data_IF_932095482836
#
_entry.id   IF_932095482836
#
_cell.length_a   1.000
_cell.length_b   1.000
_cell.length_c   1.000
_cell.angle_alpha   90.00
_cell.angle_beta   90.00
_cell.angle_gamma   90.00
#
_symmetry.space_group_name_H-M   'P 1'
#
loop_
_entity.id
_entity.type
_entity.pdbx_description
1 polymer ?
#
# COMPACT_ATOMS: atom_id res chain seq x y z
N UNK A 1 10.11 9.83 -1.78
CA UNK A 1 8.68 9.85 -2.39
C UNK A 1 8.32 8.70 -1.71
N UNK A 2 7.20 8.68 -1.46
CA UNK A 2 6.58 7.50 -0.68
C UNK A 2 5.80 6.82 -1.83
N UNK A 3 6.59 5.67 -1.72
CA UNK A 3 5.96 4.63 -3.10
C UNK A 3 4.41 4.21 -3.41
N UNK A 4 3.23 5.30 -2.98
CA UNK A 4 2.28 5.15 -2.78
C UNK A 4 1.37 5.45 -4.41
N UNK A 5 2.21 5.02 -5.41
CA UNK A 5 1.70 4.59 -6.60
C UNK A 5 2.14 3.48 -7.53
N UNK A 6 2.98 2.77 -6.85
CA UNK A 6 3.29 1.88 -7.40
C UNK A 6 2.14 0.61 -7.30
N UNK A 7 2.07 -0.25 -8.51
CA UNK A 7 1.25 -1.21 -7.44
C UNK A 7 1.79 -1.69 -6.35
N UNK A 8 1.04 -2.73 -5.36
CA UNK A 8 1.74 -3.44 -4.43
C UNK A 8 1.78 -4.58 -4.67
N UNK A 9 2.94 -5.14 -4.15
CA UNK A 9 3.35 -6.89 -4.79
C UNK A 9 2.38 -7.52 -4.17
N UNK A 10 2.16 -8.91 -4.68
CA UNK A 10 0.85 -9.76 -4.28
C UNK A 10 1.60 -10.98 -3.39
N UNK A 11 2.64 -10.53 -3.07
CA UNK A 11 3.15 -12.22 -2.13
C UNK A 11 3.57 -11.72 -0.97
N UNK A 12 2.98 -10.57 0.19
CA UNK A 12 3.15 -10.08 1.54
C UNK A 12 1.75 -10.47 1.71
N UNK A 13 1.12 -11.33 2.12
CA UNK A 13 -0.38 -11.74 3.00
C UNK A 13 -0.41 -12.22 3.83
N UNK A 14 -1.53 -12.36 4.87
CA UNK A 14 -1.92 -12.67 5.99
C UNK A 14 -3.22 -13.17 5.89
N UNK A 15 -3.70 -14.32 6.77
CA UNK A 15 -4.96 -14.89 6.71
C UNK A 15 -5.36 -14.96 8.37
N UNK A 16 -6.44 -14.08 8.75
CA UNK A 16 -6.97 -14.23 10.31
C UNK A 16 -8.26 -15.14 10.04
N UNK A 17 -8.37 -16.02 11.03
CA UNK A 17 -9.82 -16.38 10.89
C UNK A 17 -10.78 -16.09 12.28
N UNK A 18 -11.75 -16.05 11.84
CA UNK A 18 -12.71 -15.64 13.63
C UNK A 18 -13.97 -16.34 13.19
N UNK A 19 -14.51 -16.94 14.10
CA UNK A 19 -15.84 -17.15 14.54
C UNK A 19 -16.46 -16.43 13.71
N UNK A 20 -17.65 -16.67 13.08
CA UNK A 20 -18.52 -15.38 12.39
C UNK A 20 -19.50 -15.61 13.96
N UNK A 21 -20.02 -13.87 14.43
CA UNK A 21 -21.05 -14.17 15.32
C UNK A 21 -22.25 -14.85 15.03
N UNK A 22 -22.28 -16.02 15.39
CA UNK A 22 -23.88 -16.23 15.79
C UNK A 22 -24.31 -15.43 16.75
N UNK A 23 -25.90 -15.11 16.27
CA UNK A 23 -26.53 -14.26 17.27
C UNK A 23 -26.61 -14.54 18.77
N UNK A 24 -25.37 -15.45 19.10
CA UNK A 24 -25.67 -15.69 20.96
C UNK A 24 -24.12 -14.72 21.31
N UNK A 25 -23.89 -14.03 20.45
CA UNK A 25 -23.09 -13.06 20.94
C UNK A 25 -23.63 -11.73 21.54
N UNK A 26 -24.74 -11.29 21.60
CA UNK A 26 -25.61 -10.10 22.48
C UNK A 26 -25.41 -9.91 23.47
N UNK A 27 -23.37 -9.73 24.04
CA UNK A 27 -23.12 -9.82 25.54
C UNK A 27 -22.52 -8.09 25.49
N UNK A 28 -23.08 -7.42 25.14
CA UNK A 28 -22.87 -5.75 25.80
C UNK A 28 -21.38 -5.81 25.23
N UNK A 29 -20.30 -4.03 25.77
CA UNK A 29 -19.67 -4.06 25.37
C UNK A 29 -18.27 -4.84 26.12
N UNK A 30 -18.51 -5.64 27.09
CA UNK A 30 -17.46 -6.49 27.46
C UNK A 30 -17.39 -8.04 26.52
N UNK A 31 -18.34 -8.16 26.33
CA UNK A 31 -18.16 -9.74 25.41
C UNK A 31 -17.72 -9.02 24.06
N UNK A 32 -17.70 -7.96 23.30
CA UNK A 32 -16.57 -7.60 22.15
C UNK A 32 -15.39 -7.03 22.47
N UNK A 33 -14.94 -6.54 23.87
CA UNK A 33 -13.82 -6.66 24.16
C UNK A 33 -12.98 -8.41 24.34
N UNK A 34 -13.92 -8.39 24.83
CA UNK A 34 -13.15 -10.43 25.28
C UNK A 34 -12.63 -11.05 23.97
N UNK A 35 -14.13 -10.64 22.63
CA UNK A 35 -13.68 -11.79 21.83
C UNK A 35 -12.38 -10.99 20.94
N UNK A 36 -12.33 -9.73 20.87
CA UNK A 36 -11.19 -8.71 20.15
C UNK A 36 -9.51 -8.97 21.52
N UNK A 37 -9.88 -8.94 22.26
CA UNK A 37 -8.39 -9.57 23.25
C UNK A 37 -8.00 -11.04 22.53
N UNK A 38 -9.13 -11.92 22.65
CA UNK A 38 -8.79 -13.46 21.84
C UNK A 38 -8.08 -13.29 20.91
N UNK A 39 -9.11 -12.50 19.74
CA UNK A 39 -8.27 -12.55 18.16
C UNK A 39 -7.15 -11.80 18.43
N UNK A 40 -6.80 -11.15 19.35
CA UNK A 40 -4.93 -10.71 19.17
C UNK A 40 -4.20 -11.70 19.65
N UNK A 41 -4.71 -12.26 21.17
CA UNK A 41 -3.28 -13.34 21.74
C UNK A 41 -3.60 -14.71 20.14
N UNK A 42 -4.66 -14.78 19.91
CA UNK A 42 -4.76 -15.94 18.66
C UNK A 42 -3.54 -15.71 17.07
N UNK A 43 -3.78 -14.37 17.38
CA UNK A 43 -3.28 -13.42 15.87
C UNK A 43 -1.87 -14.03 16.08
N UNK A 44 -1.12 -13.64 17.78
CA UNK A 44 0.35 -13.45 17.78
C UNK A 44 1.22 -14.92 17.59
N UNK A 45 -0.08 -15.96 17.83
CA UNK A 45 0.67 -17.48 17.63
C UNK A 45 0.28 -18.58 16.79
N UNK A 46 -0.56 -18.46 15.80
CA UNK A 46 -1.09 -19.07 14.96
C UNK A 46 -0.05 -19.36 13.57
N UNK A 47 0.21 -20.89 13.30
CA UNK A 47 0.82 -21.28 12.27
C UNK A 47 -0.20 -21.60 11.15
N UNK A 48 -1.06 -21.32 11.39
CA UNK A 48 -2.64 -21.86 10.50
C UNK A 48 -2.91 -20.50 9.48
N UNK A 49 -2.35 -19.45 9.74
CA UNK A 49 -2.17 -17.88 9.00
C UNK A 49 -1.37 -17.47 7.87
N UNK A 50 -0.26 -18.70 7.77
CA UNK A 50 0.27 -18.83 6.50
C UNK A 50 0.32 -19.57 5.14
N UNK A 51 -0.65 -19.31 4.14
CA UNK A 51 -0.84 -19.97 2.98
C UNK A 51 0.54 -19.20 1.73
N UNK A 52 0.48 -20.59 1.34
CA UNK A 52 1.31 -20.23 -0.06
C UNK A 52 0.65 -19.42 -1.39
N UNK A 53 -0.64 -19.83 -1.22
CA UNK A 53 -1.46 -19.39 -2.62
C UNK A 53 -2.77 -19.26 -1.90
N UNK A 54 -3.77 -17.71 -2.23
CA UNK A 54 -5.15 -17.64 -2.20
C UNK A 54 -5.44 -17.59 -3.67
N UNK A 55 -6.70 -18.01 -3.77
CA UNK A 55 -7.27 -18.09 -5.35
C UNK A 55 -8.71 -17.67 -4.88
N UNK A 56 -9.91 -17.42 -6.00
CA UNK A 56 -11.19 -17.55 -5.96
C UNK A 56 -11.66 -16.78 -5.45
N UNK A 57 -11.19 -15.02 -5.44
CA UNK A 57 -12.08 -13.93 -4.40
C UNK A 57 -12.34 -13.42 -5.87
N UNK A 58 -13.52 -13.69 -6.46
CA UNK A 58 -14.47 -13.24 -7.25
C UNK A 58 -16.04 -12.88 -7.16
N UNK A 59 -16.72 -11.84 -8.04
CA UNK A 59 -17.97 -11.73 -7.55
C UNK A 59 -18.32 -11.10 -9.41
N UNK A 60 -19.45 -12.26 -9.66
CA UNK A 60 -19.81 -12.31 -11.09
C UNK A 60 -21.36 -11.53 -10.94
N UNK A 61 -21.70 -10.72 -11.51
CA UNK A 61 -23.86 -10.04 -11.78
C UNK A 61 -23.69 -11.13 -12.63
N UNK A 62 -24.84 -11.94 -12.60
CA UNK A 62 -25.38 -12.30 -13.35
C UNK A 62 -26.65 -11.70 -14.06
N UNK A 63 -26.30 -11.21 -15.57
CA UNK A 63 -26.77 -9.84 -16.28
C UNK A 63 -27.91 -11.44 -17.24
N UNK A 64 -29.35 -10.81 -16.78
CA UNK A 64 -30.49 -11.70 -17.93
C UNK A 64 -30.86 -10.58 -19.10
N UNK A 65 -31.03 -10.75 -19.97
CA UNK A 65 -31.20 -10.04 -21.37
C UNK A 65 -32.73 -10.01 -21.77
N UNK A 66 -33.55 -8.53 -21.88
CA UNK A 66 -34.89 -8.60 -22.70
C UNK A 66 -34.31 -7.93 -23.96
N UNK A 67 -34.86 -8.53 -24.52
CA UNK A 67 -35.66 -7.77 -26.12
C UNK A 67 -36.99 -7.39 -26.18
N UNK A 68 -37.49 -5.88 -26.46
CA UNK A 68 -38.06 -5.44 -26.82
C UNK A 68 -38.94 -5.80 -28.01
N UNK A 69 -39.91 -5.94 -28.37
CA UNK A 69 -40.42 -5.56 -29.77
C UNK A 69 -40.54 -4.69 -30.28
N UNK A 70 -40.02 -3.97 -31.87
CA UNK A 70 -40.26 -3.11 -32.17
C UNK A 70 -38.89 -1.94 -31.82
N UNK A 71 -37.86 -2.62 -30.94
CA UNK A 71 -36.55 -1.89 -30.85
C UNK A 71 -35.56 -2.82 -30.95
N UNK A 72 -34.66 -2.52 -32.46
CA UNK A 72 -33.71 -3.28 -32.68
C UNK A 72 -32.16 -2.85 -32.44
N UNK A 73 -31.97 -1.36 -32.39
CA UNK A 73 -30.99 -1.26 -31.25
C UNK A 73 -30.46 -1.23 -30.30
N UNK A 74 -30.99 -1.97 -29.87
CA UNK A 74 -30.31 -2.51 -28.46
C UNK A 74 -31.11 -3.28 -27.68
N UNK A 75 -30.55 -3.76 -26.36
CA UNK A 75 -30.91 -4.85 -25.81
C UNK A 75 -31.21 -4.44 -24.51
N UNK A 76 -31.90 -4.94 -23.51
CA UNK A 76 -31.84 -4.45 -21.99
C UNK A 76 -31.04 -5.61 -21.17
N UNK A 77 -30.15 -5.27 -20.35
CA UNK A 77 -29.29 -6.20 -19.58
C UNK A 77 -29.69 -5.64 -18.30
N UNK A 78 -30.70 -6.75 -17.58
CA UNK A 78 -31.00 -6.85 -15.92
C UNK A 78 -30.44 -7.31 -15.53
N UNK A 79 -29.97 -7.02 -14.10
CA UNK A 79 -29.22 -7.81 -12.97
C UNK A 79 -30.03 -9.16 -12.39
N UNK A 80 -29.47 -10.31 -12.55
CA UNK A 80 -30.58 -10.66 -12.08
C UNK A 80 -30.28 -11.54 -10.35
N UNK A 81 -28.56 -11.78 -10.43
CA UNK A 81 -28.29 -12.00 -8.79
C UNK A 81 -26.71 -11.89 -8.61
N UNK A 82 -25.91 -11.98 -7.38
CA UNK A 82 -24.48 -12.25 -7.91
C UNK A 82 -24.19 -13.60 -7.07
N UNK A 83 -23.24 -14.03 -8.04
CA UNK A 83 -22.55 -15.50 -7.76
C UNK A 83 -21.04 -15.29 -6.90
N UNK A 84 -20.72 -15.60 -6.33
CA UNK A 84 -19.46 -15.68 -5.60
C UNK A 84 -18.92 -16.79 -5.75
N UNK A 85 -17.85 -16.64 -6.51
CA UNK A 85 -16.64 -18.31 -6.44
C UNK A 85 -16.31 -18.69 -5.37
N UNK A 86 -16.06 -19.91 -5.09
CA UNK A 86 -15.50 -20.53 -4.24
C UNK A 86 -14.13 -19.66 -3.70
N UNK A 87 -13.52 -19.74 -2.35
CA UNK A 87 -12.28 -19.36 -2.01
C UNK A 87 -11.48 -20.88 -2.03
N UNK A 88 -9.95 -20.78 -2.64
CA UNK A 88 -9.01 -21.57 -2.23
C UNK A 88 -7.82 -21.39 -1.81
N UNK A 89 -7.53 -21.97 -0.70
CA UNK A 89 -6.40 -21.56 0.12
C UNK A 89 -5.51 -23.08 0.13
N UNK A 90 -4.36 -22.40 -0.20
CA UNK A 90 -3.16 -24.11 -0.54
C UNK A 90 -2.10 -23.60 0.80
N UNK A 91 -1.74 -24.17 1.62
CA UNK A 91 -0.36 -24.17 2.51
C UNK A 91 0.43 -25.55 2.31
N UNK A 92 1.20 -25.36 3.02
CA UNK A 92 2.21 -26.73 3.33
C UNK A 92 1.58 -27.40 4.14
N UNK A 93 1.80 -28.33 4.58
CA UNK A 93 1.26 -29.48 5.37
C UNK A 93 1.62 -29.19 7.07
N UNK A 94 0.76 -28.67 7.91
CA UNK A 94 1.24 -28.11 9.12
C UNK A 94 1.38 -29.85 9.91
N UNK A 95 2.36 -29.99 10.53
CA UNK A 95 2.31 -31.67 11.34
C UNK A 95 1.77 -31.20 13.10
N UNK A 96 1.85 -30.11 13.30
CA UNK A 96 1.41 -29.71 14.45
C UNK A 96 -0.64 -29.83 14.41
N UNK A 97 -0.84 -30.08 15.56
CA UNK A 97 -2.51 -29.68 15.28
C UNK A 97 -3.10 -28.06 15.18
N UNK A 98 -3.38 -28.17 14.35
CA UNK A 98 -4.42 -27.04 13.64
C UNK A 98 -5.40 -26.50 13.59
N UNK A 99 -6.20 -25.79 14.09
CA UNK A 99 -7.59 -25.47 14.07
C UNK A 99 -8.27 -25.50 12.39
N UNK A 100 -7.74 -24.91 11.36
CA UNK A 100 -8.05 -24.94 10.83
C UNK A 100 -8.40 -26.39 9.79
N UNK A 101 -7.69 -27.41 10.41
CA UNK A 101 -7.59 -29.04 9.72
C UNK A 101 -8.57 -29.31 10.96
N UNK A 102 -8.74 -29.25 11.82
CA UNK A 102 -9.61 -29.55 12.44
C UNK A 102 -11.52 -29.20 12.14
N UNK A 103 -11.24 -27.56 12.38
CA UNK A 103 -12.51 -26.75 11.56
C UNK A 103 -12.95 -27.85 10.06
N UNK A 104 -11.90 -28.07 9.04
CA UNK A 104 -12.20 -28.53 7.91
C UNK A 104 -12.87 -30.31 8.67
N UNK A 105 -12.02 -31.16 8.80
CA UNK A 105 -12.20 -32.46 9.15
C UNK A 105 -13.95 -32.46 10.43
N UNK A 106 -13.94 -31.64 11.65
CA UNK A 106 -15.46 -31.23 11.84
C UNK A 106 -16.43 -30.70 10.73
N UNK A 107 -16.40 -30.07 9.36
CA UNK A 107 -17.32 -29.78 8.89
C UNK A 107 -17.36 -30.76 7.74
N UNK A 108 -16.77 -31.57 7.73
CA UNK A 108 -16.19 -32.78 6.12
C UNK A 108 -16.32 -33.85 6.96
N UNK A 109 -16.27 -34.54 8.17
CA UNK A 109 -16.66 -35.46 8.19
C UNK A 109 -17.24 -36.00 9.63
N UNK A 110 -18.12 -34.83 10.24
CA UNK A 110 -19.28 -35.05 11.35
C UNK A 110 -20.21 -35.38 10.23
N UNK A 111 -20.92 -36.23 11.16
CA UNK A 111 -21.80 -37.14 10.59
C UNK A 111 -23.39 -35.77 11.26
N UNK A 112 -22.90 -34.67 12.07
CA UNK A 112 -24.41 -34.18 13.15
C UNK A 112 -24.63 -32.37 12.30
N UNK A 113 -23.81 -32.73 11.01
CA UNK A 113 -23.84 -31.66 9.80
C UNK A 113 -24.14 -29.99 10.59
N UNK A 114 -23.40 -29.91 11.90
CA UNK A 114 -23.48 -29.13 12.33
C UNK A 114 -22.10 -27.98 11.80
N UNK A 115 -21.90 -27.08 10.30
CA UNK A 115 -21.50 -26.46 10.33
C UNK A 115 -21.33 -25.18 10.48
N UNK A 116 -20.03 -25.30 11.65
CA UNK A 116 -19.71 -23.93 12.28
C UNK A 116 -19.23 -23.01 10.86
N UNK A 117 -19.67 -21.83 10.99
CA UNK A 117 -19.32 -20.79 9.84
C UNK A 117 -18.12 -19.83 10.19
N UNK A 118 -17.17 -19.25 9.75
CA UNK A 118 -16.27 -18.51 10.35
C UNK A 118 -15.87 -17.47 9.27
N UNK A 119 -15.82 -16.61 9.78
CA UNK A 119 -15.21 -14.74 9.32
C UNK A 119 -13.91 -14.73 8.75
N UNK A 120 -13.32 -14.84 7.61
CA UNK A 120 -11.99 -14.89 7.21
C UNK A 120 -11.53 -13.41 6.77
N UNK A 121 -10.38 -13.08 7.42
CA UNK A 121 -9.71 -11.75 6.75
C UNK A 121 -8.53 -12.16 6.35
N UNK A 122 -8.46 -11.52 5.06
CA UNK A 122 -7.55 -11.86 3.47
C UNK A 122 -6.42 -10.27 3.91
N UNK A 123 -5.64 -10.46 4.11
CA UNK A 123 -4.70 -8.65 4.26
C UNK A 123 -3.45 -9.24 3.14
N UNK A 124 -3.70 -7.87 2.12
CA UNK A 124 -2.00 -7.48 1.88
C UNK A 124 -1.56 -6.32 2.57
N UNK A 125 -0.16 -6.88 2.78
CA UNK A 125 0.95 -5.92 3.58
C UNK A 125 1.78 -5.26 2.65
N UNK A 126 2.31 -4.88 2.83
CA UNK A 126 3.65 -3.95 2.66
C UNK A 126 4.87 -4.58 3.57
N UNK A 127 6.44 -4.14 2.79
CA UNK A 127 7.15 -4.93 3.72
C UNK A 127 7.82 -4.24 4.78
N UNK A 128 6.63 -3.51 5.50
CA UNK A 128 6.71 -3.00 6.98
C UNK A 128 5.67 -3.88 7.46
N UNK A 129 4.93 -5.04 7.44
CA UNK A 129 3.66 -5.71 7.82
C UNK A 129 2.69 -4.76 8.26
N UNK A 130 2.32 -3.79 7.42
CA UNK A 130 1.59 -3.13 7.58
C UNK A 130 0.52 -2.99 6.02
N UNK A 131 -1.11 -3.46 7.22
CA UNK A 131 -2.07 -4.27 5.73
C UNK A 131 -2.24 -2.92 4.94
N UNK A 132 -2.59 -2.99 3.67
CA UNK A 132 -2.74 -1.50 2.86
C UNK A 132 -4.40 -2.29 2.42
N UNK A 133 -4.69 -3.50 1.88
CA UNK A 133 -5.89 -3.85 1.66
C UNK A 133 -6.39 -5.18 2.36
N UNK A 134 -7.68 -4.88 2.51
CA UNK A 134 -8.46 -6.41 3.37
C UNK A 134 -9.62 -6.68 2.87
N UNK A 135 -9.70 -7.97 2.57
CA UNK A 135 -10.79 -8.76 1.74
C UNK A 135 -11.45 -9.14 2.99
N UNK A 136 -12.48 -8.96 3.55
CA UNK A 136 -13.10 -9.96 4.50
C UNK A 136 -14.22 -11.10 3.84
N UNK A 137 -13.74 -12.28 3.79
CA UNK A 137 -15.21 -13.34 3.51
C UNK A 137 -15.95 -13.55 4.62
N UNK A 138 -17.17 -13.70 4.44
CA UNK A 138 -18.20 -13.44 5.69
C UNK A 138 -19.10 -14.70 5.31
N UNK A 139 -19.38 -16.00 6.42
CA UNK A 139 -19.73 -17.02 6.84
C UNK A 139 -19.22 -18.31 5.83
N UNK A 140 -17.75 -17.70 5.58
CA UNK A 140 -17.18 -18.99 4.78
C UNK A 140 -17.50 -20.35 5.54
N UNK A 141 -17.61 -21.35 5.04
CA UNK A 141 -17.92 -22.80 5.41
C UNK A 141 -17.09 -23.49 4.49
N UNK A 142 -16.02 -24.49 4.97
CA UNK A 142 -15.36 -25.39 4.19
C UNK A 142 -16.07 -26.77 3.60
N UNK A 143 -15.39 -26.56 1.89
CA UNK A 143 -16.16 -27.77 1.10
C UNK A 143 -15.28 -28.95 0.67
N UNK A 144 -14.06 -28.82 1.03
CA UNK A 144 -13.32 -29.96 0.24
C UNK A 144 -11.78 -29.67 0.96
N UNK A 145 -11.24 -30.33 1.23
CA UNK A 145 -9.94 -30.77 1.65
C UNK A 145 -9.37 -31.78 1.13
N UNK A 146 -8.20 -31.21 0.15
CA UNK A 146 -6.84 -32.14 -0.82
C UNK A 146 -5.95 -31.89 0.00
N UNK A 147 -5.36 -33.50 0.06
CA UNK A 147 -3.42 -33.42 0.78
C UNK A 147 -2.87 -33.76 -0.89
N UNK A 148 -1.71 -33.11 -1.34
CA UNK A 148 -1.29 -33.34 -2.14
C UNK A 148 -0.78 -35.04 -2.56
N UNK A 149 -0.46 -35.97 -4.09
CA UNK A 149 -0.27 -36.84 -3.71
C UNK A 149 1.23 -37.12 -2.72
N UNK A 150 1.35 -38.35 -2.20
CA UNK A 150 2.67 -38.41 -1.47
C UNK A 150 3.78 -39.50 -2.89
N UNK A 151 4.62 -38.41 -3.05
CA UNK A 151 5.79 -39.25 -4.09
C UNK A 151 7.02 -39.17 -3.54
N UNK A 152 7.84 -40.50 -3.26
CA UNK A 152 9.12 -40.93 -2.73
C UNK A 152 9.78 -40.63 -3.23
N UNK A 153 9.71 -40.34 -4.63
CA UNK A 153 10.94 -39.88 -5.61
C UNK A 153 11.48 -38.20 -5.60
N UNK A 154 10.36 -37.39 -5.96
CA UNK A 154 10.94 -36.39 -6.23
C UNK A 154 10.69 -35.07 -4.64
N UNK A 155 10.68 -35.54 -3.73
CA UNK A 155 10.90 -34.96 -2.71
C UNK A 155 10.94 -33.57 -2.36
N UNK A 156 8.89 -33.73 -2.47
CA UNK A 156 8.57 -32.51 -2.66
C UNK A 156 7.70 -31.88 -1.43
N UNK A 157 7.70 -30.52 -1.21
CA UNK A 157 6.99 -30.28 0.24
C UNK A 157 5.57 -30.66 0.05
N UNK A 158 4.81 -31.37 0.92
CA UNK A 158 3.27 -31.67 0.56
C UNK A 158 2.88 -30.51 1.17
N UNK A 159 1.52 -30.58 0.17
CA UNK A 159 0.96 -29.40 0.35
C UNK A 159 -0.56 -29.46 0.93
N UNK A 160 -1.43 -29.08 0.80
CA UNK A 160 -2.84 -28.84 1.62
C UNK A 160 -3.76 -27.38 0.71
N UNK A 161 -4.76 -27.86 0.40
CA UNK A 161 -6.02 -27.39 -0.68
C UNK A 161 -7.35 -27.73 0.02
N UNK A 162 -7.76 -26.00 0.40
CA UNK A 162 -8.96 -26.21 1.32
C UNK A 162 -9.83 -25.42 0.49
N UNK A 163 -11.30 -25.84 0.15
CA UNK A 163 -12.06 -24.69 -0.68
C UNK A 163 -13.02 -24.68 0.39
N UNK A 164 -13.11 -23.32 0.07
CA UNK A 164 -14.08 -22.77 1.11
C UNK A 164 -15.14 -21.94 0.01
N UNK A 165 -16.71 -22.85 0.10
CA UNK A 165 -17.78 -21.66 0.03
C UNK A 165 -18.06 -20.34 1.06
N UNK A 166 -18.63 -19.26 0.26
CA UNK A 166 -18.66 -18.01 1.46
C UNK A 166 -20.04 -17.77 0.58
N UNK A 167 -20.64 -16.48 1.67
CA UNK A 167 -22.12 -15.75 1.34
C UNK A 167 -21.44 -14.35 0.29
N UNK A 168 -20.56 -13.79 0.77
CA UNK A 168 -20.13 -12.53 0.84
C UNK A 168 -18.79 -12.24 0.96
N UNK A 169 -17.77 -11.67 0.05
CA UNK A 169 -16.71 -10.29 0.61
C UNK A 169 -17.01 -9.01 0.28
N UNK A 170 -16.11 -8.30 1.53
CA UNK A 170 -16.46 -6.97 1.44
C UNK A 170 -15.06 -6.52 1.29
N UNK A 171 -14.18 -5.60 0.19
CA UNK A 171 -13.10 -5.15 0.36
C UNK A 171 -13.19 -3.91 1.35
N UNK A 172 -12.02 -3.98 1.99
CA UNK A 172 -11.52 -2.23 3.00
C UNK A 172 -10.30 -2.28 2.47
N UNK A 173 -10.18 -0.92 2.10
CA UNK A 173 -9.23 -0.17 2.07
C UNK A 173 -8.44 0.72 3.26
N UNK A 174 -7.59 0.58 3.93
CA UNK A 174 -6.60 1.05 4.57
C UNK A 174 -7.07 2.89 4.67
N UNK A 175 -7.60 3.22 5.64
CA UNK A 175 -8.03 4.64 5.64
C UNK A 175 -6.94 5.17 6.25
N UNK A 176 -6.07 5.26 7.04
CA UNK A 176 -4.54 5.87 7.45
C UNK A 176 -4.14 5.94 6.57
N UNK A 177 -3.72 4.89 5.51
CA UNK A 177 -3.11 5.01 4.47
C UNK A 177 -3.44 6.00 3.89
N UNK A 178 -5.05 6.10 3.27
CA UNK A 178 -5.09 7.01 2.54
C UNK A 178 -5.04 8.34 3.18
N UNK A 179 -5.24 8.36 3.86
CA UNK A 179 -5.29 9.66 4.76
C UNK A 179 -3.99 10.60 4.82
N UNK A 180 -2.73 9.49 5.05
CA UNK A 180 -1.18 9.51 4.88
C UNK A 180 -1.03 10.33 3.47
N UNK A 181 -1.28 9.55 2.33
CA UNK A 181 -1.29 9.95 1.41
C UNK A 181 -1.77 11.85 1.20
N UNK A 182 -3.23 11.94 1.02
CA UNK A 182 -4.01 12.68 1.05
C UNK A 182 -3.17 13.80 1.96
N UNK A 183 -2.37 13.82 3.28
CA UNK A 183 -1.66 14.96 3.67
C UNK A 183 -0.05 14.68 3.04
N UNK A 184 0.53 14.22 3.05
CA UNK A 184 1.66 14.12 2.10
C UNK A 184 1.79 14.71 0.77
N UNK A 185 0.97 14.29 -0.41
CA UNK A 185 0.67 15.41 -1.28
C UNK A 185 0.08 16.73 -1.20
N UNK A 186 -0.29 16.96 0.46
CA UNK A 186 -0.79 18.73 0.63
C UNK A 186 0.85 19.09 1.11
N UNK A 187 1.96 18.47 1.95
CA UNK A 187 2.74 18.55 2.03
C UNK A 187 3.73 18.96 0.94
N UNK A 188 3.97 18.08 0.05
CA UNK A 188 4.80 18.04 -1.10
C UNK A 188 3.93 19.72 -1.95
N UNK A 189 2.99 20.08 -1.84
CA UNK A 189 2.58 21.24 -2.88
C UNK A 189 3.63 22.67 -1.99
N UNK A 190 3.03 22.49 -0.61
CA UNK A 190 3.00 23.73 0.45
C UNK A 190 5.06 23.38 0.54
N UNK A 191 5.44 22.50 -0.05
CA UNK A 191 7.15 22.50 0.26
C UNK A 191 8.04 22.71 -0.84
N UNK A 192 6.93 22.64 -2.26
CA UNK A 192 7.51 23.34 -3.49
C UNK A 192 7.13 24.67 -3.90
N UNK A 193 6.17 25.08 -3.22
CA UNK A 193 5.91 26.53 -3.07
C UNK A 193 7.15 27.26 -2.21
N UNK A 194 7.49 26.25 -1.00
CA UNK A 194 8.04 27.45 -0.33
C UNK A 194 9.54 27.23 -0.70
N UNK A 195 9.98 25.96 -1.43
CA UNK A 195 11.40 25.87 -1.98
C UNK A 195 11.60 26.94 -3.27
N UNK A 196 10.25 26.98 -4.32
CA UNK A 196 10.36 28.53 -5.09
C UNK A 196 10.40 29.44 -4.60
N UNK A 197 9.82 29.97 -3.61
CA UNK A 197 10.00 30.86 -2.74
C UNK A 197 11.60 31.30 -2.13
N UNK A 198 12.22 30.73 -1.83
CA UNK A 198 13.20 30.26 -1.36
C UNK A 198 14.87 30.67 -2.16
N UNK A 199 14.32 30.22 -3.14
CA UNK A 199 15.06 30.51 -4.26
C UNK A 199 14.85 31.83 -5.24
N UNK A 200 13.55 32.27 -5.27
CA UNK A 200 13.21 33.62 -5.86
C UNK A 200 14.35 34.57 -4.68
N UNK A 201 14.11 34.44 -3.49
CA UNK A 201 14.88 35.17 -2.05
C UNK A 201 16.48 35.30 -2.62
N UNK A 202 17.10 33.82 -2.98
CA UNK A 202 18.30 34.14 -2.84
C UNK A 202 18.87 34.53 -4.28
N UNK A 203 18.04 34.49 -5.15
CA UNK A 203 18.18 34.80 -6.52
C UNK A 203 18.29 36.28 -6.68
N UNK A 204 17.11 37.16 -6.12
CA UNK A 204 17.28 38.61 -5.44
C UNK A 204 18.19 39.04 -5.14
N UNK A 205 18.92 38.29 -3.89
CA UNK A 205 19.93 38.66 -3.26
C UNK A 205 21.53 38.58 -3.96
N UNK A 206 21.22 37.54 -4.41
CA UNK A 206 22.82 37.72 -5.33
C UNK A 206 22.29 38.64 -6.44
N UNK A 207 21.65 39.44 -6.87
CA UNK A 207 21.91 39.95 -7.90
C UNK A 207 21.97 41.48 -7.50
N UNK A 208 21.74 41.79 -6.29
CA UNK A 208 21.71 42.55 -5.48
C UNK A 208 22.94 43.23 -5.31
N UNK A 209 23.37 42.24 -4.67
CA UNK A 209 25.17 42.00 -3.95
C UNK A 209 25.97 42.52 -5.15
N UNK A 210 25.50 41.59 -6.73
CA UNK A 210 26.50 41.85 -7.87
C UNK A 210 26.22 42.98 -7.85
N UNK A 211 24.86 43.83 -8.21
CA UNK A 211 25.35 45.27 -8.74
C UNK A 211 25.90 46.29 -7.75
N UNK A 212 25.90 45.84 -6.60
CA UNK A 212 26.92 46.45 -5.13
C UNK A 212 28.09 46.23 -5.90
N UNK A 213 28.55 45.41 -5.87
CA UNK A 213 29.84 44.91 -6.26
C UNK A 213 30.11 45.53 -7.68
N UNK A 214 29.72 45.77 -8.67
CA UNK A 214 29.79 46.64 -10.14
C UNK A 214 29.97 48.09 -9.70
N UNK A 215 29.09 48.88 -8.85
CA UNK A 215 28.93 50.02 -8.13
C UNK A 215 30.37 50.59 -7.50
N UNK A 216 31.07 49.48 -6.87
CA UNK A 216 31.90 49.85 -6.16
C UNK A 216 33.44 49.71 -6.82
N UNK A 217 33.36 48.63 -8.27
CA UNK A 217 34.49 49.10 -8.79
C UNK A 217 34.08 50.03 -9.55
N UNK A 218 33.42 51.00 -10.14
CA UNK A 218 33.30 52.12 -11.14
C UNK A 218 33.57 52.98 -10.14
N UNK A 219 33.43 53.05 -8.48
CA UNK A 219 34.42 53.99 -8.01
C UNK A 219 35.27 54.24 -7.60
N UNK A 220 36.05 53.04 -7.61
CA UNK A 220 37.46 53.04 -7.72
C UNK A 220 38.60 53.36 -8.78
N UNK A 221 37.47 53.13 -10.04
CA UNK A 221 37.99 53.43 -11.46
C UNK A 221 38.30 55.00 -11.27
N UNK A 222 36.77 56.03 -10.95
CA UNK A 222 36.88 57.09 -11.03
C UNK A 222 38.11 58.11 -10.29
N UNK A 223 38.86 57.50 -9.00
CA UNK A 223 39.99 58.46 -8.60
C UNK A 223 41.66 57.82 -8.83
N UNK A 224 41.95 57.61 -9.57
CA UNK A 224 43.56 57.74 -10.02
C UNK A 224 43.76 58.16 -11.35
N UNK A 225 43.69 59.13 -11.40
CA UNK A 225 44.00 60.65 -12.31
C UNK A 225 45.39 61.15 -11.67
N UNK A 226 46.82 60.49 -12.32
CA UNK A 226 48.14 61.51 -11.55
C UNK A 226 48.20 62.21 -11.99
N UNK A 227 48.58 63.11 -11.14
CA UNK A 227 48.47 64.94 -11.55
C UNK A 227 49.97 64.79 -12.24
N UNK A 228 49.65 65.31 -14.01
CA UNK A 228 51.08 65.38 -14.74
C UNK A 228 52.07 66.33 -13.94
N UNK A 229 53.18 65.89 -13.64
CA UNK A 229 54.30 66.80 -13.06
C UNK A 229 55.16 66.89 -14.26
N UNK A 230 54.74 68.48 -14.61
CA UNK A 230 55.66 68.70 -15.84
C UNK A 230 57.28 69.25 -15.51
N UNK A 231 58.38 68.17 -16.25
CA UNK A 231 59.57 68.44 -15.83
C UNK A 231 60.33 69.13 -16.50
N UNK A 232 60.41 70.03 -17.21
CA UNK A 232 60.83 70.90 -18.12
C UNK A 232 61.47 72.10 -17.12
N UNK A 233 62.85 71.41 -16.07
CA UNK A 233 63.93 72.40 -15.38
C UNK A 233 64.78 72.42 -16.37
N UNK A 234 65.43 73.59 -17.00
CA UNK A 234 66.59 73.80 -17.76
C UNK A 234 67.90 74.21 -16.90
N UNK A 235 68.92 73.00 -16.94
CA UNK A 235 70.17 73.34 -16.44
C UNK A 235 71.39 73.41 -17.98
N UNK A 236 71.63 74.07 -18.30
CA UNK A 236 72.69 74.46 -18.12
C UNK A 236 73.92 74.97 -17.42
N UNK A 237 75.12 74.61 -17.44
CA UNK A 237 76.40 74.83 -18.48
C UNK A 237 77.20 74.08 -18.55
N UNK A 238 78.23 74.11 -20.05
CA UNK A 238 79.21 73.31 -20.50
C UNK A 238 80.51 73.03 -19.87
N UNK A 239 81.24 73.14 -20.66
CA UNK A 239 83.00 72.79 -19.93
C UNK A 239 83.10 71.72 -20.08
N UNK A 240 83.68 70.42 -20.68
CA UNK A 240 84.74 70.64 -22.07
C UNK A 240 86.06 70.10 -21.49
N UNK A 241 86.72 68.92 -22.26
CA UNK A 241 87.74 68.50 -22.17
C UNK A 241 88.32 67.30 -21.23
N UNK A 242 89.18 66.10 -21.17
CA UNK A 242 89.83 65.56 -22.32
C UNK A 242 89.55 64.03 -22.55
#
# INVERSE_FOLDING_TARGET
>A
MLGLYQPPLGFHFAVSMVDSPTSAAAGGLMGKMAGALKTMAKMAISYDNSFMEISGLSATVQMETIQAGGVNDFVYKVPKGIEYSNLVLKRGLVTLSSELQDWCQDSIHDNTFAYQQKDISIMLMNNYHVPLMTWKVIKAVPVKYEASGFDAMSGKIMVESIELCYQKYEVSNNKVLAAMQKASMATAGIQAAANAASGAIDKAVNSTIGQAEKMAKDIVEVNIDKPDIDTDIDINPGFNTY
#
